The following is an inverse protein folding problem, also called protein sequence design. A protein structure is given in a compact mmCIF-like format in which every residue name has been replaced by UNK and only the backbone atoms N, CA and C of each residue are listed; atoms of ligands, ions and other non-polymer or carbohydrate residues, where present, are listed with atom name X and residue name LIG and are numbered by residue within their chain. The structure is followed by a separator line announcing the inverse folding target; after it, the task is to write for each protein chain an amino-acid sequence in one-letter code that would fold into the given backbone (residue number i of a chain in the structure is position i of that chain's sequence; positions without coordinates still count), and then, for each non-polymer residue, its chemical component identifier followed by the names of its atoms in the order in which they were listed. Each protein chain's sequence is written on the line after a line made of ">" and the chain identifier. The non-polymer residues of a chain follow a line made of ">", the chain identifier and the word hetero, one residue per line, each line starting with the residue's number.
data_IF_969099743910
#
_entry.id   IF_969099743910
#
_cell.length_a   1.000
_cell.length_b   1.000
_cell.length_c   1.000
_cell.angle_alpha   90.00
_cell.angle_beta   90.00
_cell.angle_gamma   90.00
#
_symmetry.space_group_name_H-M   'P 1'
#
loop_
_entity.id
_entity.type
_entity.pdbx_description
1 polymer ?
#
# COMPACT_ATOMS: atom_id res chain seq x y z
N UNK A 1 -8.22 12.81 9.36
CA UNK A 1 -7.40 12.42 8.37
C UNK A 1 -5.96 12.09 8.69
N UNK A 2 -4.96 11.27 9.07
CA UNK A 2 -3.64 10.83 9.14
C UNK A 2 -2.70 10.37 7.82
N UNK A 3 -1.71 10.92 7.87
CA UNK A 3 -0.35 9.68 6.76
C UNK A 3 0.40 9.08 7.03
N UNK A 4 0.29 7.88 7.01
CA UNK A 4 1.56 7.05 7.19
C UNK A 4 2.77 6.73 6.34
N UNK A 5 4.04 7.45 6.41
CA UNK A 5 5.01 7.75 4.90
C UNK A 5 5.59 6.19 5.57
N UNK A 6 5.34 5.07 4.80
CA UNK A 6 6.05 3.95 4.63
C UNK A 6 8.03 3.63 4.18
N UNK A 7 7.99 2.98 4.53
CA UNK A 7 9.69 2.96 4.30
C UNK A 7 9.99 3.06 2.93
N UNK A 8 9.30 2.58 2.13
CA UNK A 8 9.82 2.35 0.38
C UNK A 8 9.18 3.65 -0.18
N UNK A 9 8.32 4.32 0.37
CA UNK A 9 7.59 5.59 -0.14
C UNK A 9 8.10 6.64 1.23
N UNK A 10 8.78 7.06 1.42
CA UNK A 10 8.68 7.75 2.97
C UNK A 10 8.78 9.71 2.30
N UNK A 11 9.73 9.69 1.34
CA UNK A 11 9.40 11.03 0.91
C UNK A 11 8.11 11.89 0.23
N UNK A 12 7.61 10.55 -0.32
CA UNK A 12 6.21 10.96 -1.31
C UNK A 12 5.36 10.75 0.01
N UNK A 13 5.50 9.97 0.78
CA UNK A 13 4.14 10.27 2.02
C UNK A 13 4.36 11.74 2.92
N UNK A 14 5.12 12.16 3.08
CA UNK A 14 5.82 13.09 3.77
C UNK A 14 5.28 14.75 2.48
N UNK A 15 5.69 14.24 1.31
CA UNK A 15 5.24 15.39 0.55
C UNK A 15 3.62 15.25 0.53
N UNK A 16 3.04 14.22 0.13
CA UNK A 16 1.56 13.94 0.15
C UNK A 16 0.65 15.01 1.49
N UNK A 17 1.24 14.28 2.56
CA UNK A 17 0.92 14.72 4.22
C UNK A 17 1.28 16.35 3.91
N UNK A 18 2.20 16.97 3.48
CA UNK A 18 1.78 18.30 2.98
C UNK A 18 1.06 19.16 2.23
N UNK A 19 1.10 18.51 1.01
CA UNK A 19 -0.20 19.08 -0.05
C UNK A 19 -1.50 19.12 0.62
N UNK A 20 -1.23 17.61 1.48
CA UNK A 20 -3.49 17.58 1.78
C UNK A 20 -3.35 18.38 3.31
N UNK A 21 -2.62 19.25 4.08
CA UNK A 21 -2.20 19.52 5.52
C UNK A 21 -2.68 19.01 6.31
N UNK A 22 -2.25 17.87 6.19
CA UNK A 22 -2.47 16.11 7.15
C UNK A 22 -1.30 15.88 7.92
N UNK A 23 -2.28 15.40 9.34
CA UNK A 23 -0.52 15.02 10.25
C UNK A 23 0.03 13.61 9.50
N UNK A 24 1.43 13.99 9.49
CA UNK A 24 2.03 12.66 9.24
C UNK A 24 2.72 11.93 10.11
N UNK A 25 2.11 10.71 10.88
CA UNK A 25 2.29 9.76 11.74
C UNK A 25 3.66 9.25 11.73
N UNK A 26 4.71 9.64 12.31
CA UNK A 26 6.00 8.89 11.95
C UNK A 26 6.04 7.08 12.63
N UNK A 27 6.69 6.61 11.82
CA UNK A 27 6.91 5.42 11.82
C UNK A 27 8.24 4.87 12.39
N UNK A 28 8.36 3.79 12.90
CA UNK A 28 9.67 2.76 13.02
C UNK A 28 9.74 1.52 12.63
N UNK A 29 10.57 1.74 11.06
CA UNK A 29 10.89 0.76 10.67
C UNK A 29 12.68 0.18 10.90
N UNK A 30 12.55 -1.23 11.33
CA UNK A 30 13.88 -1.83 10.77
C UNK A 30 14.34 -3.18 10.77
N UNK A 31 15.22 -3.81 10.62
CA UNK A 31 14.88 -5.47 10.42
C UNK A 31 16.19 -5.87 11.73
N UNK A 32 15.03 -7.77 11.69
CA UNK A 32 15.88 -7.92 13.12
C UNK A 32 16.76 -8.77 12.45
N UNK A 33 17.65 -9.34 13.34
CA UNK A 33 18.96 -9.54 12.14
C UNK A 33 18.96 -11.19 11.28
N UNK A 34 17.88 -12.09 11.44
CA UNK A 34 17.35 -12.95 10.28
C UNK A 34 16.50 -12.12 9.07
N UNK A 35 16.49 -10.92 9.16
CA UNK A 35 15.93 -10.45 7.87
C UNK A 35 14.27 -9.91 8.22
N UNK A 36 13.76 -10.33 8.81
CA UNK A 36 12.42 -10.24 9.55
C UNK A 36 12.19 -8.49 9.71
N UNK A 37 10.90 -7.90 9.59
CA UNK A 37 10.40 -6.66 9.30
C UNK A 37 9.78 -6.28 10.92
N UNK A 38 10.32 -5.07 11.62
CA UNK A 38 9.96 -4.55 12.66
C UNK A 38 8.98 -3.47 12.04
N UNK A 39 7.84 -3.08 12.58
CA UNK A 39 6.67 -1.74 12.58
C UNK A 39 6.35 -1.32 13.85
N UNK A 40 6.21 -0.27 13.88
CA UNK A 40 5.76 0.41 14.73
C UNK A 40 5.13 2.05 14.55
N UNK A 41 4.04 2.24 14.63
CA UNK A 41 3.57 3.54 14.53
C UNK A 41 4.19 4.41 15.48
N UNK A 42 4.66 5.64 15.30
CA UNK A 42 5.28 6.36 16.86
C UNK A 42 4.06 7.30 17.12
N UNK A 43 2.84 7.34 16.73
CA UNK A 43 1.86 8.11 17.21
C UNK A 43 0.21 7.55 16.42
N UNK A 44 -0.57 8.49 17.59
CA UNK A 44 -1.81 7.73 17.69
C UNK A 44 -2.73 8.19 16.00
N UNK A 45 -3.51 6.78 15.75
CA UNK A 45 -4.82 6.61 14.34
C UNK A 45 -6.05 6.55 15.03
N UNK A 46 -5.86 6.82 16.18
CA UNK A 46 -7.46 6.11 16.92
C UNK A 46 -8.59 7.12 16.08
N UNK A 47 -9.81 6.51 15.97
CA UNK A 47 -10.71 7.24 15.17
C UNK A 47 -11.06 8.05 14.16
N UNK A 48 -9.17 7.86 13.22
CA UNK A 48 -8.53 8.76 12.35
C UNK A 48 -8.94 7.65 10.83
N UNK A 49 -9.25 8.00 9.87
CA UNK A 49 -9.11 7.60 8.16
C UNK A 49 -7.19 8.09 8.30
N UNK A 50 -6.77 6.90 7.86
CA UNK A 50 -5.28 6.87 7.76
C UNK A 50 -4.78 6.17 6.15
N UNK A 51 -4.38 7.20 5.70
CA UNK A 51 -3.63 7.14 4.33
C UNK A 51 -2.11 6.52 4.42
N UNK A 52 -2.24 5.34 4.35
CA UNK A 52 -0.15 4.53 4.19
C UNK A 52 0.38 4.74 2.76
N UNK A 53 1.28 5.39 2.88
CA UNK A 53 2.05 5.19 1.23
C UNK A 53 2.98 4.73 1.27
N UNK A 54 2.90 3.52 0.57
CA UNK A 54 3.87 2.55 0.48
C UNK A 54 3.97 1.75 -0.61
N UNK A 55 5.17 1.80 -1.34
CA UNK A 55 5.04 1.20 -3.08
C UNK A 55 5.96 0.27 -2.56
N UNK A 56 5.47 -1.29 -3.63
CA UNK A 56 5.87 -2.51 -3.19
C UNK A 56 6.80 -2.87 -4.73
N UNK A 57 7.98 -1.88 -4.48
CA UNK A 57 9.14 -2.16 -5.52
C UNK A 57 10.08 -3.14 -4.89
N UNK A 58 11.21 -3.59 -5.97
CA UNK A 58 12.05 -4.71 -5.31
C UNK A 58 13.34 -4.18 -4.06
N UNK A 59 12.15 -4.83 -2.73
CA UNK A 59 12.34 -6.04 -2.71
C UNK A 59 10.79 -6.37 -2.62
N UNK A 60 10.06 -6.95 -3.54
CA UNK A 60 8.50 -6.85 -3.46
C UNK A 60 8.16 -6.99 -2.30
N UNK A 61 8.35 -8.46 -1.72
CA UNK A 61 7.89 -9.29 -0.94
C UNK A 61 7.57 -8.52 0.88
N UNK A 62 8.85 -8.01 0.80
CA UNK A 62 9.45 -7.02 2.05
C UNK A 62 8.30 -6.26 1.98
N UNK A 63 8.27 -5.47 1.17
CA UNK A 63 7.44 -4.37 1.19
C UNK A 63 5.85 -4.33 1.02
N UNK A 64 5.67 -5.52 0.16
CA UNK A 64 4.29 -6.03 0.94
C UNK A 64 3.85 -6.19 2.01
N UNK A 65 4.61 -7.19 2.74
CA UNK A 65 4.99 -7.71 4.34
C UNK A 65 4.70 -6.26 5.17
N UNK A 66 5.17 -5.47 4.97
CA UNK A 66 5.57 -4.14 5.62
C UNK A 66 4.32 -3.23 5.36
N UNK A 67 3.36 -3.20 4.15
CA UNK A 67 2.39 -2.51 3.95
C UNK A 67 1.36 -3.38 4.73
N UNK A 68 1.04 -4.90 4.84
CA UNK A 68 0.11 -5.55 5.63
C UNK A 68 0.39 -5.32 7.07
N UNK A 69 1.34 -5.61 7.64
CA UNK A 69 2.04 -5.16 8.82
C UNK A 69 1.52 -3.44 9.66
N UNK A 70 1.69 -2.53 8.53
CA UNK A 70 1.54 -1.29 8.91
C UNK A 70 0.13 -1.13 8.56
N UNK A 71 -0.63 -1.65 7.67
CA UNK A 71 -2.04 -1.71 7.78
C UNK A 71 -3.26 -2.17 9.00
N UNK A 72 -2.23 -3.77 9.24
CA UNK A 72 -3.04 -4.30 10.52
C UNK A 72 -3.09 -3.55 12.09
N UNK A 73 -1.77 -2.95 12.11
CA UNK A 73 -1.66 -2.58 13.38
C UNK A 73 -2.03 -1.15 13.13
N UNK A 74 -2.50 -0.52 12.16
CA UNK A 74 -3.24 0.90 12.50
C UNK A 74 -4.73 0.80 12.45
N UNK A 75 -5.28 -0.49 12.14
CA UNK A 75 -6.47 -1.56 12.30
C UNK A 75 -6.95 -1.99 13.89
N UNK A 76 -5.84 -2.55 14.58
CA UNK A 76 -5.62 -2.71 15.66
C UNK A 76 -5.69 -1.99 16.82
N UNK A 77 -4.98 -0.40 16.71
CA UNK A 77 -4.95 0.91 17.01
C UNK A 77 -6.46 1.76 17.10
N UNK A 78 -7.37 1.20 16.16
CA UNK A 78 -8.55 2.06 16.70
C UNK A 78 -8.51 3.00 14.83
N UNK A 79 -7.91 2.69 13.81
CA UNK A 79 -8.54 3.47 12.84
C UNK A 79 -9.58 3.28 12.13
N UNK A 80 -10.35 4.22 11.90
CA UNK A 80 -12.00 4.34 11.28
C UNK A 80 -11.15 3.40 9.71
N UNK A 81 -10.24 3.46 9.46
CA UNK A 81 -10.63 3.57 7.93
C UNK A 81 -9.25 3.69 7.27
N UNK A 82 -8.82 2.60 6.73
CA UNK A 82 -7.47 2.57 6.07
C UNK A 82 -7.25 2.20 4.56
N UNK A 83 -6.40 3.26 4.09
CA UNK A 83 -6.42 3.86 2.39
C UNK A 83 -5.24 3.23 2.28
N UNK A 84 -4.97 2.34 1.40
CA UNK A 84 -3.31 2.12 0.91
C UNK A 84 -2.87 2.74 -0.17
N UNK A 85 -2.43 3.53 -0.26
CA UNK A 85 -1.57 4.24 -1.56
C UNK A 85 -0.10 3.60 -1.95
N UNK A 86 -0.16 3.20 -2.80
CA UNK A 86 1.02 2.15 -3.47
C UNK A 86 0.98 2.74 -4.96
N UNK A 87 1.82 3.45 -4.76
CA UNK A 87 2.26 4.39 -6.31
C UNK A 87 2.69 3.09 -7.14
N UNK A 88 3.46 1.82 -6.97
CA UNK A 88 4.00 0.70 -7.22
C UNK A 88 3.58 -0.61 -6.97
N UNK A 89 2.54 -1.08 -7.40
CA UNK A 89 1.78 -2.62 -7.28
C UNK A 89 2.38 -3.79 -8.03
N UNK A 90 3.05 -4.18 -6.54
CA UNK A 90 3.90 -5.89 -7.03
C UNK A 90 3.10 -6.70 -7.83
N UNK A 91 3.25 -7.79 -8.39
CA UNK A 91 2.32 -8.74 -8.63
C UNK A 91 1.27 -8.45 -9.62
N UNK A 92 1.59 -6.82 -10.25
CA UNK A 92 -0.10 -6.66 -10.88
C UNK A 92 -0.06 -7.47 -12.24
N UNK A 93 1.02 -7.59 -12.84
CA UNK A 93 1.40 -8.54 -14.42
C UNK A 93 1.02 -9.92 -14.47
N UNK A 94 0.75 -10.59 -13.00
CA UNK A 94 0.16 -11.84 -13.28
C UNK A 94 -1.09 -11.64 -12.71
N UNK A 95 -2.14 -11.25 -13.47
CA UNK A 95 -3.14 -10.95 -13.68
C UNK A 95 -4.39 -11.85 -13.77
N UNK A 96 -3.79 -12.72 -14.57
CA UNK A 96 -4.89 -14.34 -15.02
C UNK A 96 -4.23 -15.46 -14.83
N UNK A 97 -4.38 -16.73 -15.15
CA UNK A 97 -3.80 -17.97 -15.47
C UNK A 97 -3.28 -17.61 -17.22
N UNK A 98 -2.34 -17.32 -17.76
CA UNK A 98 -1.74 -17.49 -18.81
C UNK A 98 -1.19 -19.48 -19.30
N UNK A 99 -1.17 -20.20 -18.37
CA UNK A 99 -1.12 -21.53 -18.20
C UNK A 99 -2.12 -22.46 -16.71
N UNK A 100 -2.46 -23.34 -17.40
CA UNK A 100 -2.98 -24.60 -16.68
C UNK A 100 -2.32 -24.33 -14.98
N UNK A 101 -2.63 -24.38 -14.04
CA UNK A 101 -2.13 -23.86 -12.73
C UNK A 101 -1.59 -22.88 -12.00
N UNK A 102 -1.71 -21.92 -12.89
CA UNK A 102 -0.86 -20.83 -12.47
C UNK A 102 -1.64 -20.16 -11.11
N UNK A 103 -0.99 -19.23 -10.89
CA UNK A 103 -1.08 -18.43 -9.46
C UNK A 103 -1.67 -17.32 -10.19
N UNK A 104 -2.92 -16.19 -9.70
CA UNK A 104 -3.26 -15.07 -10.37
C UNK A 104 -2.95 -14.41 -8.70
N UNK A 105 -1.29 -14.09 -9.39
CA UNK A 105 -0.51 -13.11 -7.86
C UNK A 105 -1.30 -11.86 -7.02
N UNK A 106 -1.68 -11.42 -8.34
CA UNK A 106 -2.73 -10.06 -7.73
C UNK A 106 -3.86 -10.21 -6.85
N UNK A 107 -4.56 -11.59 -7.47
CA UNK A 107 -5.68 -11.95 -6.34
C UNK A 107 -5.25 -12.33 -4.89
N UNK A 108 -4.12 -13.02 -4.97
CA UNK A 108 -4.00 -13.46 -3.56
C UNK A 108 -3.06 -12.15 -2.88
N UNK A 109 -2.60 -11.06 -3.43
CA UNK A 109 -2.61 -10.00 -2.75
C UNK A 109 -3.18 -8.78 -2.13
N UNK A 110 -4.29 -8.88 -3.41
CA UNK A 110 -5.83 -8.36 -2.88
C UNK A 110 -6.43 -9.28 -1.28
N UNK A 111 -6.26 -10.45 -1.42
CA UNK A 111 -7.02 -10.84 -0.32
C UNK A 111 -5.86 -10.42 1.13
N UNK A 112 -4.78 -10.54 0.79
CA UNK A 112 -3.46 -10.41 1.74
C UNK A 112 -3.76 -8.79 2.31
N UNK A 113 -3.94 -8.06 1.18
CA UNK A 113 -4.45 -6.45 1.46
C UNK A 113 -5.54 -6.77 2.33
N UNK A 114 -7.06 -6.75 2.15
CA UNK A 114 -8.14 -6.92 2.96
C UNK A 114 -7.92 -7.72 4.21
N UNK A 115 -7.54 -8.55 4.10
CA UNK A 115 -7.03 -9.75 5.44
C UNK A 115 -6.11 -7.99 6.68
N UNK A 116 -5.31 -7.82 6.26
CA UNK A 116 -4.74 -6.98 6.79
C UNK A 116 -5.51 -5.38 7.41
N UNK A 117 -6.93 -5.39 6.99
CA UNK A 117 -7.58 -3.97 6.90
C UNK A 117 -7.44 -3.08 6.02
N UNK A 118 -7.01 -3.64 4.81
CA UNK A 118 -7.22 -2.32 3.47
C UNK A 118 -8.45 -2.16 3.41
N UNK A 119 -9.22 -1.21 3.38
CA UNK A 119 -10.67 -0.54 3.36
C UNK A 119 -10.63 -0.53 1.12
N UNK A 120 -9.82 0.41 1.32
CA UNK A 120 -9.43 0.94 -0.40
C UNK A 120 -8.28 0.90 -0.38
N UNK A 121 -7.62 1.14 -1.68
CA UNK A 121 -6.20 1.26 -2.41
C UNK A 121 -6.61 1.32 -3.76
N UNK A 122 -5.79 2.88 -3.50
CA UNK A 122 -5.05 3.89 -4.96
C UNK A 122 -3.77 3.70 -5.56
N UNK A 123 -3.28 3.23 -7.10
CA UNK A 123 -2.15 3.04 -7.61
C UNK A 123 -1.89 3.68 -8.58
N UNK A 124 -0.81 3.80 -9.23
CA UNK A 124 -0.68 4.96 -10.20
C UNK A 124 -0.13 3.64 -11.41
N UNK A 125 -0.62 4.00 -12.55
CA UNK A 125 -0.61 3.21 -14.32
C UNK A 125 -0.72 1.60 -13.75
N UNK A 126 -1.45 1.12 -13.34
CA UNK A 126 -1.75 -0.84 -13.32
C UNK A 126 -1.76 -1.26 -14.59
N UNK A 127 -1.11 -2.91 -14.04
CA UNK A 127 -1.08 -3.20 -15.35
C UNK A 127 -2.20 -3.29 -16.40
N UNK A 128 -3.11 -3.41 -15.97
CA UNK A 128 -4.98 -3.85 -16.34
C UNK A 128 -5.43 -3.85 -16.12
N UNK A 129 -6.86 -3.17 -16.56
CA UNK A 129 -7.75 -3.19 -15.77
C UNK A 129 -8.89 -4.65 -15.21
N UNK A 130 -8.03 -5.93 -15.92
CA UNK A 130 -8.73 -7.24 -15.17
C UNK A 130 -7.67 -7.67 -13.86
N UNK A 131 -6.57 -6.68 -13.53
CA UNK A 131 -5.73 -6.89 -12.00
C UNK A 131 -6.49 -6.25 -10.89
N UNK A 132 -6.33 -4.79 -11.81
CA UNK A 132 -7.48 -3.98 -10.43
C UNK A 132 -8.69 -4.94 -10.08
N UNK A 133 -9.29 -5.22 -10.99
CA UNK A 133 -10.80 -5.94 -11.00
C UNK A 133 -10.15 -6.88 -9.72
N UNK A 134 -9.07 -7.72 -10.16
CA UNK A 134 -8.87 -8.88 -9.23
C UNK A 134 -8.37 -8.82 -7.74
N UNK A 135 -8.27 -7.79 -7.49
CA UNK A 135 -8.00 -7.68 -6.19
C UNK A 135 -9.06 -7.62 -5.45
N UNK A 136 -9.90 -6.88 -5.60
CA UNK A 136 -11.54 -7.66 -4.97
C UNK A 136 -11.78 -6.64 -3.31
N UNK A 137 -10.59 -5.72 -3.50
CA UNK A 137 -10.98 -4.40 -2.46
C UNK A 137 -11.58 -3.23 -3.42
N UNK A 138 -11.63 -2.14 -2.71
CA UNK A 138 -12.21 -1.20 -3.25
C UNK A 138 -10.93 -0.32 -4.05
N UNK A 139 -10.62 -0.42 -5.32
CA UNK A 139 -9.53 0.23 -5.70
C UNK A 139 -9.54 1.02 -7.03
N UNK A 140 -8.43 2.29 -7.21
CA UNK A 140 -8.32 3.11 -8.33
C UNK A 140 -7.03 3.28 -8.70
N UNK A 141 -7.30 2.93 -9.98
CA UNK A 141 -5.80 3.05 -10.76
C UNK A 141 -5.88 4.90 -11.20
N UNK A 142 -4.73 5.62 -10.82
CA UNK A 142 -5.01 6.94 -11.67
C UNK A 142 -3.38 7.08 -12.83
N UNK A 143 -3.30 7.84 -13.49
CA UNK A 143 -2.68 7.59 -14.48
C UNK A 143 -1.39 8.85 -14.63
N UNK A 144 -0.18 8.48 -14.66
CA UNK A 144 0.91 9.65 -14.57
C UNK A 144 1.02 10.25 -15.82
N UNK A 145 0.33 9.43 -17.22
CA UNK A 145 0.32 9.82 -18.48
C UNK A 145 -0.19 11.41 -18.64
N UNK A 146 -0.47 11.99 -18.29
CA UNK A 146 -0.89 13.47 -18.24
C UNK A 146 0.17 14.19 -18.41
N UNK A 147 0.63 13.77 -17.02
CA UNK A 147 2.02 14.74 -16.65
C UNK A 147 3.33 13.96 -17.30
N UNK A 148 3.70 12.73 -17.69
CA UNK A 148 4.54 12.55 -18.81
C UNK A 148 4.77 13.01 -19.82
N UNK A 149 3.70 13.40 -20.48
CA UNK A 149 2.88 14.24 -21.85
C UNK A 149 3.36 15.68 -21.87
N UNK A 150 3.66 16.15 -20.60
CA UNK A 150 3.77 17.44 -20.50
C UNK A 150 5.54 17.96 -20.13
N UNK A 151 6.53 16.86 -19.61
CA UNK A 151 7.72 17.40 -19.38
C UNK A 151 8.53 16.65 -20.64
#
# INVERSE_FOLDING_TARGET
>A
MKVIPGPASRKLGLRLAELLGAEAVPITCKHFPDGESYVRLDGSVEGETVAIVQSTYPPQDKHLLELCLMADTAKDLGAERVVAVVPYLAYARQDKRFLSGEAVSIRTVGKLLRAAGVDKLITIDIHSDEALKALGIEAVSLSAVPLLARY
#
